data_IF_381643608204
#
_entry.id   IF_381643608204
#
_cell.length_a   1.000
_cell.length_b   1.000
_cell.length_c   1.000
_cell.angle_alpha   90.00
_cell.angle_beta   90.00
_cell.angle_gamma   90.00
#
_symmetry.space_group_name_H-M   'P 1'
#
loop_
_entity.id
_entity.type
_entity.pdbx_description
1 polymer ?
#
# COMPACT_ATOMS: atom_id res chain seq x y z
N UNK A 1 -20.43 -31.77 -22.38
CA UNK A 1 -19.36 -31.04 -21.96
C UNK A 1 -18.74 -29.98 -21.04
N UNK A 2 -17.77 -29.68 -20.22
CA UNK A 2 -17.30 -28.56 -19.62
C UNK A 2 -17.00 -28.03 -20.44
N UNK A 3 -17.10 -26.25 -19.99
CA UNK A 3 -16.53 -25.50 -20.91
C UNK A 3 -14.74 -25.81 -20.35
N UNK A 4 -13.39 -25.74 -20.86
CA UNK A 4 -12.01 -25.81 -20.26
C UNK A 4 -11.75 -25.04 -19.72
N UNK A 5 -12.38 -23.35 -20.36
CA UNK A 5 -12.38 -21.89 -19.31
C UNK A 5 -12.68 -22.06 -17.87
N UNK A 6 -13.69 -22.93 -17.33
CA UNK A 6 -14.30 -23.12 -16.56
C UNK A 6 -13.72 -23.57 -15.25
N UNK A 7 -13.17 -24.81 -15.93
CA UNK A 7 -12.53 -26.10 -15.44
C UNK A 7 -11.32 -25.57 -14.64
N UNK A 8 -10.62 -24.91 -15.50
CA UNK A 8 -8.83 -23.55 -14.93
C UNK A 8 -9.91 -23.12 -13.69
N UNK A 9 -10.66 -22.88 -13.37
CA UNK A 9 -11.12 -21.96 -12.14
C UNK A 9 -11.96 -22.58 -11.47
N UNK A 10 -11.63 -23.99 -11.33
CA UNK A 10 -12.86 -24.89 -10.30
C UNK A 10 -11.62 -24.89 -9.16
N UNK A 11 -11.69 -24.81 -8.07
CA UNK A 11 -11.13 -24.11 -7.36
C UNK A 11 -11.36 -25.47 -5.68
N UNK A 12 -12.08 -26.25 -5.60
CA UNK A 12 -12.24 -27.87 -5.05
C UNK A 12 -13.69 -28.18 -5.62
N UNK A 13 -13.85 -29.77 -5.62
CA UNK A 13 -14.66 -30.15 -5.30
C UNK A 13 -14.98 -30.83 -4.35
N UNK A 14 -16.83 -30.44 -3.86
CA UNK A 14 -17.06 -31.19 -2.71
C UNK A 14 -18.57 -32.21 -2.35
N UNK A 15 -18.01 -33.30 -2.06
CA UNK A 15 -19.10 -34.30 -2.18
C UNK A 15 -20.22 -33.82 -1.12
N UNK A 16 -21.42 -33.65 -1.17
CA UNK A 16 -22.34 -33.64 -0.36
C UNK A 16 -23.67 -34.70 -0.20
N UNK A 17 -24.06 -34.83 1.05
CA UNK A 17 -24.72 -36.30 1.41
C UNK A 17 -26.49 -35.92 0.83
N UNK A 18 -26.63 -35.06 0.44
CA UNK A 18 -28.35 -34.24 -0.02
C UNK A 18 -28.24 -34.11 -0.82
N UNK A 19 -29.10 -33.74 -1.97
CA UNK A 19 -29.19 -32.96 -2.56
C UNK A 19 -29.85 -31.68 -2.75
N UNK A 20 -30.43 -30.74 -3.59
CA UNK A 20 -31.06 -29.69 -3.41
C UNK A 20 -30.79 -28.28 -2.23
N UNK A 21 -31.50 -27.43 -1.98
CA UNK A 21 -31.04 -26.71 -0.97
C UNK A 21 -30.13 -26.95 0.43
N UNK A 22 -30.75 -28.33 0.83
CA UNK A 22 -29.72 -28.93 2.08
C UNK A 22 -28.33 -28.89 1.81
N UNK A 23 -28.41 -29.87 0.80
CA UNK A 23 -27.17 -29.81 0.16
C UNK A 23 -26.48 -28.80 -0.33
N UNK A 24 -27.02 -27.59 -1.01
CA UNK A 24 -26.30 -26.72 -1.15
C UNK A 24 -25.93 -25.62 -0.15
N UNK A 25 -26.30 -25.77 1.59
CA UNK A 25 -25.64 -25.02 2.48
C UNK A 25 -24.63 -25.91 3.25
N UNK A 26 -24.78 -27.35 3.17
CA UNK A 26 -24.07 -28.06 3.61
C UNK A 26 -22.63 -27.76 2.63
N UNK A 27 -22.27 -27.86 1.25
CA UNK A 27 -21.26 -27.48 0.18
C UNK A 27 -20.55 -25.95 1.04
N UNK A 28 -21.61 -25.12 1.27
CA UNK A 28 -21.32 -23.94 1.38
C UNK A 28 -20.55 -23.81 2.80
N UNK A 29 -21.31 -24.45 4.22
CA UNK A 29 -20.53 -24.80 5.21
C UNK A 29 -18.88 -25.22 5.10
N UNK A 30 -18.67 -26.65 4.14
CA UNK A 30 -17.28 -27.26 3.75
C UNK A 30 -16.37 -25.89 2.74
N UNK A 31 -16.90 -25.57 2.58
CA UNK A 31 -16.55 -24.33 1.92
C UNK A 31 -15.61 -23.24 2.01
N UNK A 32 -16.36 -23.20 3.29
CA UNK A 32 -16.25 -21.78 3.69
C UNK A 32 -14.34 -21.99 4.54
N UNK A 33 -13.60 -22.98 5.04
CA UNK A 33 -12.92 -23.12 4.88
C UNK A 33 -12.03 -22.68 4.31
N UNK A 34 -11.84 -23.81 2.67
CA UNK A 34 -10.93 -23.17 1.88
C UNK A 34 -10.88 -21.68 1.29
N UNK A 35 -12.39 -21.30 1.22
CA UNK A 35 -12.56 -19.76 0.90
C UNK A 35 -11.78 -18.76 1.51
N UNK A 36 -11.67 -19.01 2.79
CA UNK A 36 -10.49 -18.13 3.97
C UNK A 36 -9.34 -18.59 3.43
N UNK A 37 -8.73 -19.64 3.19
CA UNK A 37 -7.24 -19.81 2.53
C UNK A 37 -7.06 -19.22 1.26
N UNK A 38 -7.98 -19.07 0.34
CA UNK A 38 -7.40 -18.61 -0.81
C UNK A 38 -7.09 -17.21 -1.07
N UNK A 39 -7.72 -16.35 -0.29
CA UNK A 39 -7.46 -14.99 0.40
C UNK A 39 -5.83 -15.23 1.03
N UNK A 40 -6.03 -15.67 1.65
CA UNK A 40 -4.62 -15.91 2.25
C UNK A 40 -3.29 -16.78 1.36
N UNK A 41 -3.90 -17.61 0.56
CA UNK A 41 -2.69 -18.17 -0.32
C UNK A 41 -2.34 -16.92 -1.44
N UNK A 42 -3.74 -16.22 -1.98
CA UNK A 42 -3.32 -14.85 -2.63
C UNK A 42 -2.45 -13.83 -2.10
N UNK A 43 -2.70 -13.42 -0.68
CA UNK A 43 -1.98 -12.75 -0.46
C UNK A 43 0.07 -13.19 -0.17
N UNK A 44 -0.26 -14.50 0.36
CA UNK A 44 1.22 -14.91 0.44
C UNK A 44 2.16 -14.80 -1.10
N UNK A 45 1.19 -15.25 -1.83
CA UNK A 45 1.89 -15.32 -3.50
C UNK A 45 2.69 -13.86 -4.15
N UNK A 46 1.74 -12.62 -3.08
CA UNK A 46 1.80 -11.23 -3.70
C UNK A 46 3.61 -11.13 -3.12
N UNK A 47 2.94 -11.36 -1.71
CA UNK A 47 4.24 -10.81 -1.06
C UNK A 47 5.51 -11.63 -1.28
N UNK A 48 5.63 -13.12 -1.83
CA UNK A 48 6.94 -13.93 -2.12
C UNK A 48 6.91 -13.18 -3.43
N UNK A 49 6.16 -12.75 -4.54
CA UNK A 49 6.59 -11.66 -5.73
C UNK A 49 7.55 -10.57 -5.40
N UNK A 50 6.89 -10.04 -4.61
CA UNK A 50 7.29 -8.92 -3.77
C UNK A 50 8.92 -8.90 -3.36
N UNK A 51 8.71 -9.83 -2.42
CA UNK A 51 10.43 -10.14 -2.08
C UNK A 51 11.30 -10.77 -3.05
N UNK A 52 10.87 -11.77 -3.99
CA UNK A 52 11.38 -12.04 -5.07
C UNK A 52 12.27 -10.59 -6.32
N UNK A 53 11.51 -10.18 -6.54
CA UNK A 53 12.02 -8.32 -6.99
C UNK A 53 12.87 -7.59 -5.92
N UNK A 54 12.78 -7.86 -4.61
CA UNK A 54 13.53 -6.98 -3.79
C UNK A 54 14.94 -7.94 -3.72
N UNK A 55 14.75 -9.33 -3.78
CA UNK A 55 16.31 -10.45 -3.77
C UNK A 55 16.83 -10.57 -5.13
N UNK A 56 15.94 -10.00 -5.86
CA UNK A 56 16.47 -9.78 -7.31
C UNK A 56 17.79 -8.74 -7.82
N UNK A 57 17.60 -7.69 -7.08
CA UNK A 57 18.07 -6.57 -7.20
C UNK A 57 17.36 -5.62 -8.43
N UNK A 58 16.35 -6.38 -8.86
CA UNK A 58 15.75 -5.61 -10.67
C UNK A 58 15.09 -4.26 -10.61
N UNK A 59 15.48 -3.22 -9.24
CA UNK A 59 14.98 -2.40 -9.14
C UNK A 59 13.58 -1.75 -9.46
N UNK A 60 12.70 -2.92 -9.28
CA UNK A 60 11.22 -2.83 -9.62
C UNK A 60 10.06 -2.97 -8.36
N UNK A 61 10.93 -2.50 -7.63
CA UNK A 61 10.22 -2.62 -5.66
C UNK A 61 10.09 -1.15 -5.32
N UNK A 62 9.78 -0.65 -5.16
CA UNK A 62 9.31 0.30 -3.91
C UNK A 62 9.34 0.37 -2.30
N UNK A 63 9.30 0.74 -1.13
CA UNK A 63 9.27 0.86 -0.02
C UNK A 63 9.24 2.27 0.91
N UNK A 64 8.50 2.20 2.06
CA UNK A 64 8.35 3.64 2.22
C UNK A 64 7.34 4.32 1.89
N UNK A 65 6.96 5.81 2.55
CA UNK A 65 5.64 6.05 2.52
C UNK A 65 6.56 7.29 1.34
N UNK A 66 7.38 8.02 1.36
CA UNK A 66 8.00 9.28 0.77
C UNK A 66 7.84 8.49 -0.73
N UNK A 67 9.28 7.29 -0.71
CA UNK A 67 9.21 6.65 -2.36
C UNK A 67 8.01 6.04 -3.23
N UNK A 68 7.27 6.02 -2.02
CA UNK A 68 6.32 5.23 -2.56
C UNK A 68 5.15 5.97 -3.53
N UNK A 69 4.81 7.26 -2.82
CA UNK A 69 4.25 8.70 -3.20
C UNK A 69 4.74 9.05 -4.16
N UNK A 70 6.20 9.45 -4.50
CA UNK A 70 7.25 9.77 -5.45
C UNK A 70 6.73 8.68 -7.31
N UNK A 71 7.04 7.63 -6.53
CA UNK A 71 6.41 6.44 -7.84
C UNK A 71 5.28 6.32 -8.31
N UNK A 72 4.25 6.70 -7.38
CA UNK A 72 2.89 6.62 -7.44
C UNK A 72 2.48 7.62 -8.24
N UNK A 73 3.28 9.10 -7.85
CA UNK A 73 2.80 10.35 -9.12
C UNK A 73 3.86 10.30 -10.49
N UNK A 74 4.47 9.35 -10.68
CA UNK A 74 5.10 9.08 -11.93
C UNK A 74 4.52 8.03 -12.00
N UNK A 75 3.10 7.51 -11.99
CA UNK A 75 2.55 6.56 -12.75
C UNK A 75 3.26 5.07 -12.40
N UNK A 76 4.35 4.92 -11.76
CA UNK A 76 5.30 3.85 -12.04
C UNK A 76 4.87 2.58 -11.41
N UNK A 77 3.97 2.52 -10.62
CA UNK A 77 3.60 1.22 -9.53
C UNK A 77 2.42 0.82 -10.33
N UNK A 78 2.60 -0.81 -10.68
CA UNK A 78 1.87 -1.24 -10.92
C UNK A 78 0.73 -1.97 -10.13
N UNK A 79 1.57 -2.23 -8.78
CA UNK A 79 0.49 -3.01 -8.05
C UNK A 79 1.17 -2.52 -6.45
N UNK A 80 0.26 -1.68 -5.72
CA UNK A 80 0.34 -0.87 -4.27
C UNK A 80 -0.01 -1.94 -3.21
N UNK A 81 1.44 -2.49 -2.53
CA UNK A 81 -0.02 -3.64 -1.33
C UNK A 81 0.84 -2.29 -0.18
N UNK A 82 -0.11 -2.36 0.52
CA UNK A 82 -0.53 -1.37 1.45
C UNK A 82 -1.30 -2.34 2.69
N UNK A 83 -0.77 -1.91 3.81
CA UNK A 83 -1.05 -2.79 5.23
C UNK A 83 -2.79 -2.48 5.54
N UNK A 84 -3.70 -3.10 5.71
CA UNK A 84 -4.92 -2.77 6.09
C UNK A 84 -4.82 -1.83 7.69
N UNK A 85 -3.58 -2.23 8.84
CA UNK A 85 -3.46 -0.92 9.93
C UNK A 85 -2.59 -0.50 9.67
N UNK A 86 -2.53 0.00 8.50
CA UNK A 86 -1.48 1.23 8.52
C UNK A 86 -1.89 2.59 9.20
N UNK A 87 -0.91 2.97 10.55
CA UNK A 87 -1.63 4.00 11.10
C UNK A 87 -0.69 5.29 11.15
N UNK A 88 -1.14 6.03 9.29
CA UNK A 88 -0.07 6.65 8.47
C UNK A 88 -1.89 7.66 8.16
N UNK A 89 -1.46 8.98 8.36
CA UNK A 89 -2.53 10.29 8.44
C UNK A 89 -2.07 10.91 7.45
N UNK A 90 -2.33 11.59 6.31
CA UNK A 90 -2.56 12.50 5.13
C UNK A 90 -3.04 13.95 6.08
N UNK A 91 -1.78 14.70 6.09
CA UNK A 91 -2.30 15.99 6.49
C UNK A 91 -2.42 17.31 5.69
N UNK A 92 -3.34 17.65 5.14
CA UNK A 92 -2.97 18.84 4.07
C UNK A 92 -2.98 20.42 4.83
N UNK A 93 -1.83 20.45 5.40
CA UNK A 93 -1.14 21.86 5.90
C UNK A 93 -1.61 22.72 4.99
N UNK A 94 -2.07 24.12 5.81
CA UNK A 94 -1.74 25.43 5.16
C UNK A 94 -1.32 26.44 6.00
N UNK A 95 0.01 26.84 5.47
CA UNK A 95 0.88 28.25 6.06
C UNK A 95 0.05 29.45 5.82
N UNK A 96 -0.51 29.98 7.05
CA UNK A 96 -1.77 31.07 7.33
C UNK A 96 -0.91 32.23 6.51
N UNK A 97 0.58 32.33 6.80
CA UNK A 97 1.81 33.54 6.00
C UNK A 97 2.02 33.52 4.85
N UNK A 98 2.34 32.08 4.24
CA UNK A 98 2.70 31.91 2.46
C UNK A 98 1.77 31.74 1.89
N UNK A 99 0.11 31.18 2.53
CA UNK A 99 -0.85 30.63 1.86
C UNK A 99 -0.34 29.49 1.09
N UNK A 100 1.07 28.87 1.16
CA UNK A 100 1.40 27.20 0.75
C UNK A 100 0.54 26.54 1.04
N UNK A 101 0.38 25.34 0.49
CA UNK A 101 -0.14 24.13 0.78
C UNK A 101 1.05 23.17 0.92
N UNK A 102 1.25 22.24 2.55
CA UNK A 102 2.15 21.74 2.69
C UNK A 102 1.27 19.85 3.11
N UNK A 103 1.53 18.93 2.41
CA UNK A 103 0.83 17.90 2.51
C UNK A 103 2.11 17.31 3.23
N UNK A 104 1.56 16.53 5.06
CA UNK A 104 2.43 15.88 5.58
C UNK A 104 1.84 14.47 5.77
N UNK A 105 2.68 13.49 6.02
CA UNK A 105 2.51 12.28 6.12
C UNK A 105 2.51 12.14 7.48
N UNK A 106 2.12 11.68 8.82
CA UNK A 106 2.33 11.53 9.78
C UNK A 106 1.91 10.23 10.24
N UNK A 107 2.65 9.64 11.40
CA UNK A 107 2.24 8.50 12.19
C UNK A 107 1.38 9.21 13.74
N UNK A 108 0.21 8.32 14.18
CA UNK A 108 -0.18 8.69 15.40
C UNK A 108 1.37 9.33 16.46
N UNK A 109 2.00 8.91 16.56
CA UNK A 109 2.99 9.06 17.51
C UNK A 109 3.67 10.75 17.10
N UNK A 110 3.44 11.16 15.94
CA UNK A 110 4.18 12.05 15.40
C UNK A 110 3.28 13.37 15.50
N UNK A 111 1.71 13.08 15.03
CA UNK A 111 0.36 13.62 15.69
C UNK A 111 0.57 14.46 17.00
N UNK A 112 0.81 13.61 17.79
CA UNK A 112 0.62 14.07 19.24
C UNK A 112 2.20 15.43 19.51
N UNK A 113 3.09 14.89 18.55
CA UNK A 113 4.37 16.35 18.58
C UNK A 113 3.95 17.75 17.58
N UNK A 114 3.69 18.54 18.94
CA UNK A 114 3.11 19.64 18.50
C UNK A 114 3.99 20.83 17.16
N UNK A 115 5.67 20.61 17.74
CA UNK A 115 6.52 21.33 16.85
C UNK A 115 6.46 20.28 15.11
N UNK A 116 5.75 19.37 14.60
CA UNK A 116 5.33 19.03 13.51
C UNK A 116 4.28 20.02 12.44
N UNK A 117 3.63 20.53 13.75
CA UNK A 117 2.69 21.87 13.32
C UNK A 117 3.67 23.14 13.16
N UNK A 118 4.56 23.31 13.66
CA UNK A 118 5.49 24.52 12.85
C UNK A 118 6.57 24.54 11.99
N UNK A 119 6.62 25.33 10.98
CA UNK A 119 7.23 25.80 10.26
C UNK A 119 8.65 25.88 10.50
N UNK A 120 9.51 25.02 9.97
CA UNK A 120 11.08 25.17 10.84
C UNK A 120 11.70 25.84 10.05
N UNK A 121 11.16 27.12 9.70
CA UNK A 121 11.51 28.49 8.46
C UNK A 121 11.27 29.81 9.10
N UNK A 122 10.09 29.55 9.63
CA UNK A 122 9.01 31.01 9.87
C UNK A 122 8.71 30.71 11.43
N UNK A 123 8.47 29.25 12.11
CA UNK A 123 7.67 29.00 13.23
C UNK A 123 6.14 29.45 13.48
N UNK A 124 5.82 29.44 11.97
CA UNK A 124 4.28 30.16 11.66
C UNK A 124 3.32 28.94 12.22
N UNK A 125 2.55 28.42 12.77
CA UNK A 125 1.44 27.71 12.84
C UNK A 125 0.83 27.47 11.78
N UNK A 126 0.73 26.25 11.45
CA UNK A 126 0.30 26.09 9.99
C UNK A 126 -0.82 25.25 10.96
N UNK A 127 -1.99 25.67 9.77
CA UNK A 127 -3.04 25.63 9.88
C UNK A 127 -3.75 23.73 8.99
N UNK A 128 -4.13 22.92 9.98
CA UNK A 128 -4.97 21.78 9.15
C UNK A 128 -6.13 21.87 8.73
N UNK A 129 -6.54 21.72 7.29
CA UNK A 129 -7.44 22.02 6.64
C UNK A 129 -8.10 20.69 6.32
N UNK A 130 -7.56 19.93 6.26
CA UNK A 130 -7.79 18.27 5.95
C UNK A 130 -7.60 17.11 6.53
N UNK A 131 -7.32 16.59 7.78
CA UNK A 131 -6.58 15.26 8.11
C UNK A 131 -7.71 13.97 7.34
N UNK A 132 -6.84 13.47 6.81
CA UNK A 132 -7.47 11.83 6.02
C UNK A 132 -6.45 11.02 6.44
N UNK A 133 -7.06 9.81 6.43
CA UNK A 133 -6.29 8.05 6.70
C UNK A 133 -5.99 8.08 5.49
N UNK A 134 -4.48 7.77 5.35
CA UNK A 134 -3.66 7.33 3.94
C UNK A 134 -4.30 6.09 3.42
N UNK A 135 -4.60 5.20 3.76
CA UNK A 135 -5.50 3.81 3.37
C UNK A 135 -6.45 4.34 2.49
N UNK A 136 -7.47 5.21 3.33
CA UNK A 136 -8.76 5.98 2.44
C UNK A 136 -8.05 6.96 1.54
N UNK A 137 -7.53 7.40 1.44
CA UNK A 137 -6.61 8.41 0.39
C UNK A 137 -6.59 7.10 -1.10
N UNK A 138 -5.73 6.81 -0.59
CA UNK A 138 -5.16 5.43 -1.58
C UNK A 138 -6.47 4.67 -2.56
N UNK A 139 -7.24 4.38 -1.54
CA UNK A 139 -8.96 3.84 -1.57
C UNK A 139 -9.70 4.90 -2.94
N UNK A 140 -9.31 6.16 -2.48
CA UNK A 140 -10.20 7.15 -3.43
C UNK A 140 -9.17 7.32 -4.66
N UNK A 141 -7.92 7.18 -4.61
CA UNK A 141 -7.17 7.45 -5.83
C UNK A 141 -6.45 6.69 -6.62
N UNK A 142 -6.13 5.56 -5.96
CA UNK A 142 -5.91 4.56 -6.97
C UNK A 142 -5.82 4.40 -8.46
N UNK A 143 -7.39 4.73 -8.79
CA UNK A 143 -7.83 4.41 -9.90
C UNK A 143 -7.09 5.82 -10.82
N UNK A 144 -6.41 7.08 -10.43
CA UNK A 144 -6.44 7.77 -11.37
C UNK A 144 -4.46 7.46 -11.69
N UNK A 145 -4.04 7.08 -10.89
CA UNK A 145 -2.43 6.63 -10.86
C UNK A 145 -2.65 5.42 -12.00
N UNK A 146 -3.45 4.24 -11.95
CA UNK A 146 -3.84 3.26 -12.84
C UNK A 146 -3.20 1.89 -12.27
N UNK A 147 -2.79 2.23 -10.66
CA UNK A 147 -2.48 1.42 -10.02
C UNK A 147 -3.32 0.00 -9.66
N UNK A 148 -2.87 -0.83 -9.43
CA UNK A 148 -4.02 -2.06 -8.46
C UNK A 148 -3.10 -1.69 -7.14
N UNK A 149 -4.40 -1.48 -6.19
CA UNK A 149 -4.43 -1.54 -4.56
C UNK A 149 -4.69 -3.19 -4.39
N UNK A 150 -3.66 -3.66 -3.35
CA UNK A 150 -3.60 -4.91 -2.42
C UNK A 150 -3.77 -5.04 -1.59
N UNK A 151 -4.42 -4.90 -0.30
CA UNK A 151 -4.06 -5.01 1.15
C UNK A 151 -4.07 -6.49 1.98
N UNK A 152 -3.12 -6.05 2.35
CA UNK A 152 -2.38 -7.20 2.69
C UNK A 152 -2.50 -7.59 4.47
N UNK A 153 -2.52 -8.49 5.28
CA UNK A 153 -2.86 -8.57 6.21
C UNK A 153 -1.08 -9.24 7.66
N UNK A 154 -0.98 -9.33 8.31
CA UNK A 154 0.10 -9.46 9.71
C UNK A 154 -0.17 -11.46 10.08
N UNK A 155 -1.05 -11.89 9.27
CA UNK A 155 -1.21 -13.34 9.74
C UNK A 155 -0.46 -14.22 9.11
N UNK A 156 0.44 -14.04 8.28
CA UNK A 156 1.44 -14.98 7.21
C UNK A 156 2.74 -14.57 8.06
N UNK A 157 3.72 -15.09 7.86
CA UNK A 157 4.96 -14.90 8.09
C UNK A 157 5.76 -13.90 7.43
N UNK A 158 5.23 -13.75 5.74
CA UNK A 158 5.55 -12.97 4.96
C UNK A 158 5.28 -11.82 5.24
N UNK A 159 4.00 -11.55 5.32
CA UNK A 159 3.00 -10.22 5.82
C UNK A 159 3.75 -9.75 7.04
N UNK A 160 4.14 -10.21 8.76
CA UNK A 160 4.89 -10.11 9.13
C UNK A 160 5.97 -9.25 9.19
N UNK A 161 6.71 -9.99 8.04
CA UNK A 161 8.22 -9.14 7.56
C UNK A 161 7.66 -7.67 7.19
N UNK A 162 6.97 -7.84 6.35
CA UNK A 162 6.19 -6.96 4.96
C UNK A 162 6.15 -5.91 6.10
N UNK A 163 4.99 -6.25 7.41
CA UNK A 163 5.03 -4.61 7.91
C UNK A 163 5.83 -4.49 8.51
N UNK A 164 6.97 -5.26 9.47
CA UNK A 164 7.73 -5.07 10.48
C UNK A 164 8.98 -4.49 9.78
N UNK A 165 9.40 -4.55 8.66
CA UNK A 165 10.48 -4.42 7.57
C UNK A 165 10.36 -3.12 7.00
N UNK A 166 9.01 -3.13 6.52
CA UNK A 166 9.00 -2.38 5.07
C UNK A 166 7.77 -1.03 5.49
N UNK A 167 7.50 -1.08 6.89
CA UNK A 167 6.99 0.07 7.51
C UNK A 167 5.16 -0.42 6.54
N UNK A 168 4.86 -1.55 5.91
CA UNK A 168 3.73 -1.45 5.91
C UNK A 168 2.73 -0.83 4.50
N UNK A 169 4.19 -0.84 3.84
CA UNK A 169 4.45 0.66 2.51
C UNK A 169 5.25 -0.01 1.86
N UNK A 170 4.20 -0.44 0.11
CA UNK A 170 5.20 -0.76 -0.92
C UNK A 170 4.73 -0.89 -1.88
N UNK A 171 5.34 -1.80 -2.89
CA UNK A 171 4.45 -1.48 -4.26
C UNK A 171 5.84 -2.15 -5.25
N UNK A 172 5.01 -2.61 -5.94
CA UNK A 172 5.80 -3.28 -7.56
C UNK A 172 5.63 -2.85 -8.44
N UNK A 173 7.24 -2.41 -9.19
CA UNK A 173 6.91 -1.01 -10.37
C UNK A 173 6.93 -1.84 -11.41
N UNK A 174 5.96 -1.08 -12.67
CA UNK A 174 6.27 -1.56 -14.24
C UNK A 174 7.37 -1.65 -14.87
N UNK A 175 8.64 -0.57 -14.14
CA UNK A 175 9.73 -0.56 -14.60
C UNK A 175 10.55 0.17 -13.67
N UNK A 176 11.92 -0.20 -13.73
CA UNK A 176 13.49 -0.08 -12.91
C UNK A 176 13.15 1.59 -12.71
N UNK A 177 13.60 1.91 -11.15
CA UNK A 177 13.00 3.07 -11.18
C UNK A 177 14.29 2.90 -10.19
N UNK A 178 15.25 4.29 -10.61
CA UNK A 178 16.94 4.43 -9.21
C UNK A 178 16.45 5.17 -8.57
N UNK A 179 15.55 4.59 -7.35
CA UNK A 179 15.05 5.53 -6.09
C UNK A 179 16.42 6.48 -5.60
N UNK A 180 17.33 5.70 -5.74
CA UNK A 180 18.93 6.54 -4.77
C UNK A 180 19.35 7.98 -6.08
N UNK A 181 18.85 8.07 -7.30
CA UNK A 181 18.86 9.00 -7.97
C UNK A 181 18.52 10.35 -7.69
N UNK A 182 17.11 10.09 -6.90
CA UNK A 182 16.28 10.82 -6.76
C UNK A 182 16.66 11.63 -4.96
N UNK A 183 17.27 10.86 -4.23
CA UNK A 183 17.68 11.09 -2.94
C UNK A 183 18.82 12.08 -3.22
N UNK A 184 19.86 12.00 -4.16
CA UNK A 184 21.16 13.08 -4.86
C UNK A 184 20.47 14.37 -5.25
N UNK A 185 19.17 13.80 -6.37
CA UNK A 185 18.55 15.78 -6.66
C UNK A 185 17.81 16.68 -5.95
N UNK A 186 17.37 15.65 -4.85
CA UNK A 186 16.86 16.41 -3.45
C UNK A 186 18.20 17.18 -2.65
N UNK A 187 19.16 16.76 -2.31
CA UNK A 187 20.11 17.25 -1.50
C UNK A 187 20.57 18.48 -2.87
N UNK A 188 21.13 17.92 -4.10
CA UNK A 188 21.54 19.07 -4.97
C UNK A 188 20.49 20.31 -5.14
N UNK A 189 19.40 20.05 -5.04
CA UNK A 189 18.59 20.95 -5.19
C UNK A 189 18.87 22.05 -3.48
N UNK A 190 18.62 21.46 -2.25
CA UNK A 190 18.62 21.81 -1.15
C UNK A 190 20.62 22.83 -0.91
N UNK A 191 21.12 22.66 -1.75
CA UNK A 191 22.94 23.45 -2.37
C UNK A 191 22.67 24.05 -2.83
N UNK A 192 22.03 24.51 -4.20
CA UNK A 192 21.71 25.63 -5.09
C UNK A 192 20.96 26.93 -4.36
N UNK A 193 20.23 26.54 -3.48
CA UNK A 193 19.81 27.89 -2.90
C UNK A 193 20.89 28.43 -1.53
N UNK A 194 21.94 28.12 -1.44
CA UNK A 194 22.79 28.71 -0.55
C UNK A 194 23.83 29.30 -0.92
N UNK A 195 24.22 29.82 -2.38
CA UNK A 195 25.13 31.15 -2.38
C UNK A 195 24.27 32.40 -3.00
#
# INVERSE_FOLDING_TARGET
MFDPRLQAKILNVVDVSYGGENGFNQAIELSAEILSNVKFIQEKRLIVKYFEELSQDTGKYVFGVDDTLKALEMGAVEILIVWENLDMNRYVLKNITTGEIIIKHLNKDQDAVQSNFRDASTNAELEVQEKMSLLEWFANEYKKFGCTLEFVTNKSQEGSQFCRGFGGIGGILRYQLDMRTFDEYSDEEANEDSE
#
